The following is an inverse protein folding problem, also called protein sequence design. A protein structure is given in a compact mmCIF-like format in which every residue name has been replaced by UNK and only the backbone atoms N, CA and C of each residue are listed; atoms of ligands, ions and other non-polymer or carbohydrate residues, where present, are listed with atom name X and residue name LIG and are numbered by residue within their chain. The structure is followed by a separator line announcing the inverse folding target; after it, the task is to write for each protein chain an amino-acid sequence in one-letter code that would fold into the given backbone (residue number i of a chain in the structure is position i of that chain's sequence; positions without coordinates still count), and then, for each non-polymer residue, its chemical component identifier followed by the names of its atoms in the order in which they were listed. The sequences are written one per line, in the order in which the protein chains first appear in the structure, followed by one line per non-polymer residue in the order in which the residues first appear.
data_IF_105270474617
#
_entry.id   IF_105270474617
#
_cell.length_a   1.000
_cell.length_b   1.000
_cell.length_c   1.000
_cell.angle_alpha   90.00
_cell.angle_beta   90.00
_cell.angle_gamma   90.00
#
_symmetry.space_group_name_H-M   'P 1'
#
loop_
_entity.id
_entity.type
_entity.pdbx_description
1 polymer ?
#
# COMPACT_ATOMS: atom_id res chain seq x y z
N UNK A 1 8.41 35.23 -11.93
CA UNK A 1 9.39 35.18 -10.75
C UNK A 1 9.21 33.43 -10.56
N UNK A 2 9.43 32.67 -10.75
CA UNK A 2 8.55 30.98 -10.63
C UNK A 2 9.57 31.18 -9.28
N UNK A 3 8.69 30.78 -7.99
CA UNK A 3 9.28 30.87 -6.81
C UNK A 3 9.41 29.27 -6.88
N UNK A 4 10.76 28.95 -7.08
CA UNK A 4 11.51 27.48 -6.45
C UNK A 4 10.74 26.69 -5.29
N UNK A 5 9.56 25.84 -5.02
CA UNK A 5 8.83 25.39 -3.99
C UNK A 5 9.21 24.36 -4.20
N UNK A 6 10.49 23.89 -3.75
CA UNK A 6 10.84 22.59 -2.79
C UNK A 6 10.61 22.49 -1.02
N UNK A 7 10.23 21.17 -1.05
CA UNK A 7 9.84 21.02 0.35
C UNK A 7 11.00 19.97 0.54
N UNK A 8 11.63 19.95 1.91
CA UNK A 8 12.33 19.75 2.32
C UNK A 8 11.41 18.83 4.13
N UNK A 9 11.72 17.35 4.02
CA UNK A 9 10.46 17.22 5.15
C UNK A 9 11.62 15.61 5.84
N UNK A 10 12.08 16.35 7.24
CA UNK A 10 12.26 14.78 8.03
C UNK A 10 11.77 14.58 9.11
N UNK A 11 11.66 13.47 9.45
CA UNK A 11 10.97 12.70 10.65
C UNK A 11 9.56 11.50 10.28
N UNK A 12 9.15 11.25 11.17
CA UNK A 12 8.14 10.56 10.79
C UNK A 12 6.86 10.72 10.37
N UNK A 13 6.27 10.30 9.27
CA UNK A 13 4.87 10.37 8.31
C UNK A 13 4.29 9.36 7.97
N UNK A 14 2.91 9.41 7.64
CA UNK A 14 2.21 8.91 6.66
C UNK A 14 1.98 9.20 5.62
N UNK A 15 2.26 8.43 4.28
CA UNK A 15 2.04 8.80 2.96
C UNK A 15 1.20 7.70 2.43
N UNK A 16 0.38 8.45 1.43
CA UNK A 16 -0.86 7.78 1.19
C UNK A 16 -0.72 8.42 -0.59
N UNK A 17 -1.21 7.42 -1.43
CA UNK A 17 -1.02 7.94 -2.82
C UNK A 17 -2.27 6.29 -3.36
N UNK A 18 -2.91 5.84 -2.36
CA UNK A 18 -4.01 5.50 -3.25
C UNK A 18 -5.09 6.20 -3.89
N UNK A 19 -5.93 5.67 -4.65
CA UNK A 19 -6.97 6.24 -5.23
C UNK A 19 -8.67 5.50 -5.21
N UNK A 20 -8.05 4.23 -5.08
CA UNK A 20 -9.07 2.94 -5.08
C UNK A 20 -9.81 3.14 -3.61
N UNK A 21 -10.90 2.17 -3.38
CA UNK A 21 -11.37 2.51 -1.63
C UNK A 21 -11.45 0.85 -1.44
N UNK A 22 -10.99 -0.17 -1.98
CA UNK A 22 -11.36 -1.72 -1.22
C UNK A 22 -9.74 -2.13 -1.01
N UNK A 23 -8.37 -1.48 -1.75
CA UNK A 23 -7.70 -1.93 -1.61
C UNK A 23 -6.48 -0.72 -2.51
N UNK A 24 -5.76 -0.59 -1.38
CA UNK A 24 -4.53 0.41 -1.74
C UNK A 24 -3.23 -0.17 -2.32
N UNK A 25 -3.15 -0.90 -3.83
CA UNK A 25 -1.89 -1.53 -3.77
C UNK A 25 -1.18 -0.65 -4.16
N UNK A 26 -0.88 0.40 -4.34
CA UNK A 26 0.08 1.56 -4.64
C UNK A 26 0.90 1.70 -3.10
N UNK A 27 0.14 1.88 -2.13
CA UNK A 27 1.02 2.14 -1.04
C UNK A 27 1.87 1.33 0.24
N UNK A 28 3.05 1.62 -0.94
CA UNK A 28 3.83 1.00 -0.54
C UNK A 28 5.17 2.02 0.86
N UNK A 29 5.37 3.10 0.84
CA UNK A 29 6.20 3.81 2.14
C UNK A 29 5.58 3.31 3.15
N UNK A 30 4.53 3.30 3.77
CA UNK A 30 4.07 3.00 4.99
C UNK A 30 3.70 1.52 5.65
N UNK A 31 4.20 0.77 6.37
CA UNK A 31 3.64 -0.64 7.13
C UNK A 31 2.18 0.08 7.95
N UNK A 32 1.54 -1.35 7.47
CA UNK A 32 0.40 -1.92 7.99
C UNK A 32 0.33 -1.73 9.62
N UNK A 33 -0.89 -1.51 10.56
CA UNK A 33 -1.17 -1.44 11.76
C UNK A 33 -2.04 -2.38 11.97
N UNK A 34 -1.93 -3.51 12.35
CA UNK A 34 -3.18 -4.78 12.45
C UNK A 34 -3.74 -4.90 14.04
N UNK A 35 -2.32 -4.18 14.53
CA UNK A 35 -3.43 -4.01 16.10
C UNK A 35 -4.45 -2.66 16.39
N UNK A 36 -4.08 -1.96 15.63
CA UNK A 36 -4.94 -1.04 15.47
C UNK A 36 -6.21 -1.16 14.42
N UNK A 37 -6.27 -1.74 13.55
CA UNK A 37 -7.50 -2.48 13.20
C UNK A 37 -7.54 -3.39 11.87
N UNK A 38 -8.28 -4.73 11.99
CA UNK A 38 -7.54 -5.38 10.94
C UNK A 38 -7.93 -5.74 9.59
N UNK A 39 -8.44 -4.64 8.95
CA UNK A 39 -8.79 -4.16 7.49
C UNK A 39 -7.75 -3.79 6.89
N UNK A 40 -6.41 -3.66 7.40
CA UNK A 40 -5.33 -3.43 6.89
C UNK A 40 -5.42 -1.79 6.47
N UNK A 41 -6.46 -1.17 6.71
CA UNK A 41 -5.97 0.33 6.46
C UNK A 41 -5.58 1.09 6.91
N UNK A 42 -5.22 0.90 8.63
CA UNK A 42 -4.40 2.10 9.65
C UNK A 42 -3.10 1.79 9.22
N UNK A 43 -2.24 2.67 9.08
CA UNK A 43 -0.58 2.57 8.54
C UNK A 43 0.35 3.04 9.84
N UNK A 44 1.21 2.40 10.20
CA UNK A 44 1.95 3.12 11.02
C UNK A 44 3.01 3.96 10.33
N UNK A 45 3.81 5.35 11.14
CA UNK A 45 4.30 6.12 10.73
C UNK A 45 5.73 5.81 10.16
N UNK A 46 6.03 6.16 9.52
CA UNK A 46 7.46 5.79 8.96
C UNK A 46 8.00 6.73 8.85
N UNK A 47 10.19 6.37 9.39
CA UNK A 47 10.65 7.02 9.58
C UNK A 47 11.41 7.99 8.06
N UNK A 48 11.59 8.60 7.58
CA UNK A 48 12.11 9.22 6.46
C UNK A 48 12.69 10.48 6.23
N UNK A 49 13.62 10.81 5.32
CA UNK A 49 13.70 11.91 4.21
C UNK A 49 13.07 11.99 3.10
N UNK A 50 12.09 13.02 2.70
CA UNK A 50 11.18 13.60 1.72
C UNK A 50 11.64 15.13 1.00
N UNK A 51 11.99 14.84 0.16
CA UNK A 51 12.05 15.61 -0.80
C UNK A 51 11.15 16.25 -2.28
N UNK A 52 10.32 16.90 -1.65
CA UNK A 52 9.25 17.41 -2.81
C UNK A 52 9.90 18.54 -3.68
N UNK A 53 9.53 18.51 -4.86
CA UNK A 53 9.65 19.64 -5.84
C UNK A 53 8.86 19.66 -6.79
N UNK A 54 7.76 21.01 -6.38
CA UNK A 54 6.46 20.98 -7.45
C UNK A 54 6.37 21.74 -7.96
N UNK A 55 6.52 21.87 -10.26
CA UNK A 55 6.17 22.26 -10.69
C UNK A 55 5.35 22.68 -11.41
N UNK A 56 4.94 23.46 -12.09
CA UNK A 56 4.13 23.17 -13.38
C UNK A 56 3.46 22.78 -13.96
N UNK A 57 4.90 21.68 -14.23
CA UNK A 57 4.83 20.24 -14.92
C UNK A 57 4.60 19.10 -14.08
N UNK A 58 4.47 18.91 -13.03
CA UNK A 58 3.98 18.10 -11.88
C UNK A 58 4.90 18.22 -11.00
N UNK A 59 4.63 17.74 -10.23
CA UNK A 59 5.41 17.13 -8.49
C UNK A 59 6.29 15.76 -8.50
N UNK A 60 7.72 16.31 -8.35
CA UNK A 60 8.39 14.66 -7.82
C UNK A 60 8.91 14.52 -6.59
N UNK A 61 8.63 13.50 -6.11
CA UNK A 61 8.85 13.55 -4.49
C UNK A 61 10.15 12.57 -4.64
N UNK A 62 11.28 12.48 -3.98
CA UNK A 62 11.95 11.70 -3.49
C UNK A 62 12.25 11.25 -2.07
N UNK A 63 12.50 9.81 -1.87
CA UNK A 63 12.11 9.02 -0.60
C UNK A 63 13.44 8.38 0.04
N UNK A 64 14.09 8.98 1.00
CA UNK A 64 15.13 8.41 1.73
C UNK A 64 14.03 7.61 3.57
N UNK A 65 14.30 6.38 3.40
CA UNK A 65 13.72 5.47 4.35
C UNK A 65 14.80 4.88 5.16
N UNK A 66 15.88 5.35 5.88
CA UNK A 66 16.67 4.81 6.84
C UNK A 66 16.39 3.78 8.09
N UNK A 67 15.04 3.77 8.22
CA UNK A 67 14.55 2.41 9.45
C UNK A 67 13.42 2.07 9.16
N UNK A 68 13.77 0.97 8.42
CA UNK A 68 11.76 -0.05 8.56
C UNK A 68 11.37 -0.43 10.03
N UNK A 69 9.85 -0.52 9.99
CA UNK A 69 9.30 -0.90 11.11
C UNK A 69 8.74 -2.12 10.41
N UNK A 70 8.70 -2.89 11.47
CA UNK A 70 7.70 -4.40 11.26
C UNK A 70 6.22 -3.97 11.19
N UNK A 71 5.45 -5.13 10.84
CA UNK A 71 3.91 -5.12 10.35
C UNK A 71 3.54 -5.34 12.25
N UNK A 72 2.65 -4.99 12.58
CA UNK A 72 2.18 -4.99 13.82
C UNK A 72 1.40 -6.45 13.97
N UNK A 73 1.32 -7.14 14.95
CA UNK A 73 0.36 -8.49 14.64
C UNK A 73 -0.13 -8.48 15.83
N UNK A 74 -1.88 -8.83 15.78
CA UNK A 74 -2.32 -9.47 17.39
C UNK A 74 -1.84 -10.70 18.26
N UNK A 75 -1.34 -10.17 19.23
CA UNK A 75 -0.63 -11.22 20.17
C UNK A 75 -1.88 -12.27 20.61
N UNK A 76 -1.25 -13.25 21.82
CA UNK A 76 -2.25 -14.15 21.87
C UNK A 76 -3.52 -13.74 22.97
N UNK A 77 -3.60 -12.37 23.08
CA UNK A 77 -5.26 -12.07 23.54
C UNK A 77 -5.67 -11.35 22.67
N UNK A 78 -5.54 -10.87 21.59
CA UNK A 78 -5.84 -10.06 20.13
C UNK A 78 -6.98 -11.05 20.09
N UNK A 79 -8.16 -10.15 19.76
CA UNK A 79 -9.21 -10.68 18.97
C UNK A 79 -9.04 -10.71 17.51
N UNK A 80 -9.64 -11.93 16.49
CA UNK A 80 -9.07 -11.54 15.20
C UNK A 80 -7.71 -11.70 15.04
N UNK A 81 -7.06 -13.14 15.30
CA UNK A 81 -5.64 -13.84 14.66
C UNK A 81 -5.18 -14.47 14.33
N UNK A 82 -4.68 -14.56 13.70
CA UNK A 82 -3.82 -15.65 12.86
C UNK A 82 -4.31 -17.49 14.22
N UNK A 83 -4.18 -18.72 13.56
CA UNK A 83 -4.48 -19.61 14.27
C UNK A 83 -3.30 -19.68 15.13
N UNK A 84 -2.05 -19.58 14.72
CA UNK A 84 -0.67 -19.44 15.66
C UNK A 84 -0.66 -18.11 15.46
N UNK A 85 0.48 -17.78 16.78
CA UNK A 85 0.76 -16.45 17.05
C UNK A 85 2.01 -16.35 16.05
N UNK A 86 2.26 -14.50 15.96
CA UNK A 86 3.09 -14.23 14.64
C UNK A 86 4.30 -13.68 15.93
N UNK A 87 5.46 -14.42 15.95
CA UNK A 87 6.54 -14.08 16.62
C UNK A 87 7.58 -13.03 16.27
N UNK A 88 7.16 -11.65 16.40
CA UNK A 88 8.19 -10.27 15.58
C UNK A 88 9.47 -10.73 16.48
N UNK A 89 9.79 -10.93 17.39
CA UNK A 89 10.55 -11.19 18.65
C UNK A 89 11.76 -11.78 17.61
N UNK A 90 11.99 -12.54 16.70
CA UNK A 90 11.94 -13.75 15.82
C UNK A 90 12.32 -13.14 14.41
N UNK A 91 11.94 -11.76 13.59
CA UNK A 91 11.29 -11.57 12.17
C UNK A 91 13.10 -11.58 11.54
N UNK A 92 12.63 -12.01 10.48
CA UNK A 92 13.66 -12.26 9.32
C UNK A 92 14.18 -11.14 8.38
N UNK A 93 15.35 -10.72 8.10
CA UNK A 93 15.34 -9.83 6.89
C UNK A 93 16.41 -10.59 6.24
N UNK A 94 16.01 -10.14 4.46
CA UNK A 94 16.73 -11.13 3.90
C UNK A 94 18.38 -9.82 3.18
N UNK A 95 17.84 -8.45 4.38
CA UNK A 95 18.99 -7.81 4.27
C UNK A 95 19.90 -7.92 5.47
N UNK A 96 20.78 -7.88 5.78
CA UNK A 96 21.81 -8.29 6.78
C UNK A 96 21.80 -6.80 7.59
N UNK A 97 21.35 -5.85 7.27
CA UNK A 97 21.50 -4.32 7.85
C UNK A 97 19.98 -4.30 8.66
N UNK A 98 19.03 -5.70 8.54
CA UNK A 98 17.20 -5.61 9.01
C UNK A 98 17.14 -4.11 8.77
N UNK A 99 16.31 -3.88 10.22
CA UNK A 99 15.49 -2.63 10.26
C UNK A 99 15.97 -1.32 9.98
N UNK A 100 17.78 -1.65 9.60
CA UNK A 100 18.63 -0.60 9.27
C UNK A 100 18.85 -0.14 8.06
N UNK A 101 18.37 -1.04 7.40
CA UNK A 101 18.18 -1.02 5.88
C UNK A 101 17.69 0.30 5.06
N UNK A 102 18.49 0.98 4.45
CA UNK A 102 18.05 2.03 3.45
C UNK A 102 16.88 1.80 2.77
N UNK A 103 15.89 2.19 2.56
CA UNK A 103 15.24 2.04 1.15
C UNK A 103 15.09 3.18 0.81
N UNK A 104 14.20 3.29 -0.45
CA UNK A 104 14.44 4.54 -1.74
C UNK A 104 12.76 4.36 -2.37
N UNK A 105 12.41 5.64 -2.43
CA UNK A 105 11.24 6.03 -3.42
C UNK A 105 11.61 7.19 -3.85
N UNK A 106 10.89 7.22 -5.31
CA UNK A 106 10.86 8.29 -6.45
C UNK A 106 9.38 8.18 -6.91
N UNK A 107 9.01 9.34 -7.13
CA UNK A 107 7.39 9.68 -7.54
C UNK A 107 7.48 10.67 -8.27
N UNK A 108 6.67 10.76 -9.04
CA UNK A 108 6.42 11.55 -10.29
C UNK A 108 4.55 11.71 -10.23
N UNK A 109 4.18 12.74 -9.80
CA UNK A 109 2.41 13.01 -10.23
C UNK A 109 2.38 14.40 -10.80
N UNK A 110 1.10 14.08 -11.77
CA UNK A 110 0.94 15.12 -11.93
C UNK A 110 -0.69 15.61 -12.47
N UNK A 111 -1.61 16.47 -12.11
CA UNK A 111 -2.94 16.98 -12.64
C UNK A 111 -2.81 17.64 -13.39
N UNK A 112 -3.63 17.49 -14.58
CA UNK A 112 -3.56 18.18 -16.37
C UNK A 112 -5.36 18.06 -16.73
N UNK A 113 -6.23 19.18 -16.49
CA UNK A 113 -7.03 19.02 -17.45
C UNK A 113 -8.14 18.45 -15.78
N UNK A 114 -8.80 17.11 -16.09
CA UNK A 114 -9.97 16.27 -15.40
C UNK A 114 -9.15 15.18 -15.26
N UNK A 115 -7.07 15.09 -15.36
CA UNK A 115 -6.78 13.83 -15.04
C UNK A 115 -5.82 14.03 -14.04
N UNK A 116 -5.79 12.82 -12.85
CA UNK A 116 -4.59 13.05 -11.85
C UNK A 116 -3.81 11.51 -12.02
N UNK A 117 -2.35 11.96 -12.64
CA UNK A 117 -1.30 10.65 -12.56
C UNK A 117 -0.46 11.10 -11.80
N UNK A 118 -0.09 9.18 -11.15
CA UNK A 118 1.03 9.16 -10.58
C UNK A 118 1.60 8.07 -10.62
N UNK A 119 3.25 8.07 -10.79
CA UNK A 119 3.45 6.99 -11.04
C UNK A 119 5.32 7.17 -10.75
N UNK A 120 5.54 5.83 -9.57
CA UNK A 120 6.42 5.70 -9.05
C UNK A 120 7.64 4.47 -8.80
N UNK A 121 8.51 4.70 -8.44
CA UNK A 121 9.83 3.33 -8.13
C UNK A 121 10.09 3.24 -6.44
N UNK A 122 10.03 2.27 -6.06
CA UNK A 122 10.13 2.08 -4.84
C UNK A 122 11.35 0.86 -4.88
N UNK A 123 12.39 1.00 -3.85
CA UNK A 123 13.59 -0.37 -3.82
C UNK A 123 13.63 0.07 -2.03
N UNK A 124 13.69 -1.49 -1.65
CA UNK A 124 13.70 -1.44 -0.36
C UNK A 124 13.03 -2.87 -0.06
N UNK A 125 13.12 -2.76 1.72
CA UNK A 125 11.99 -3.69 2.30
C UNK A 125 10.89 -4.42 2.12
N UNK A 126 9.97 -5.32 1.54
CA UNK A 126 8.77 -5.49 1.46
C UNK A 126 8.27 -5.18 2.97
N UNK A 127 6.58 -4.40 2.49
CA UNK A 127 5.68 -3.91 3.57
C UNK A 127 4.67 -5.32 3.85
N UNK A 128 4.76 -6.47 3.12
CA UNK A 128 4.26 -7.52 2.93
C UNK A 128 4.73 -8.43 3.34
N UNK A 129 5.28 -8.88 4.82
CA UNK A 129 6.08 -10.10 5.24
C UNK A 129 5.98 -11.56 4.81
N UNK A 130 6.49 -12.38 3.88
CA UNK A 130 6.25 -14.00 3.86
C UNK A 130 6.28 -14.39 5.42
N UNK A 131 5.58 -15.39 5.38
CA UNK A 131 5.18 -16.35 6.69
C UNK A 131 6.10 -17.56 6.77
N UNK A 132 7.07 -18.24 7.96
CA UNK A 132 7.50 -19.53 7.74
C UNK A 132 6.80 -19.92 8.80
N UNK A 133 6.78 -21.22 9.42
CA UNK A 133 6.84 -22.20 10.93
C UNK A 133 7.95 -21.70 11.36
N UNK A 134 7.59 -21.65 13.18
CA UNK A 134 9.37 -21.67 14.09
C UNK A 134 8.15 -22.01 15.26
N UNK A 135 9.18 -21.45 16.21
CA UNK A 135 8.83 -22.11 17.53
C UNK A 135 9.80 -21.18 18.28
N UNK A 136 8.78 -20.48 19.72
CA UNK A 136 9.19 -19.98 20.67
C UNK A 136 10.55 -20.27 21.38
N UNK A 137 10.65 -19.43 22.17
CA UNK A 137 11.53 -20.05 23.07
C UNK A 137 11.14 -21.14 24.52
N UNK A 138 10.07 -21.11 24.19
CA UNK A 138 9.08 -22.60 25.30
C UNK A 138 9.23 -23.69 24.08
N UNK A 139 9.44 -24.01 23.04
CA UNK A 139 8.97 -25.06 22.37
C UNK A 139 7.37 -24.68 21.71
N UNK A 140 7.10 -23.78 22.05
CA UNK A 140 5.32 -24.06 21.26
C UNK A 140 5.81 -23.34 19.48
N UNK A 141 4.77 -24.11 18.80
CA UNK A 141 4.95 -23.30 17.21
C UNK A 141 4.18 -22.05 17.13
N UNK A 142 4.93 -21.71 16.55
CA UNK A 142 4.74 -19.83 16.04
C UNK A 142 4.65 -19.72 14.68
N UNK A 143 4.38 -18.33 14.15
CA UNK A 143 4.65 -17.95 12.59
C UNK A 143 6.13 -17.21 12.75
N UNK A 144 6.92 -16.94 11.49
CA UNK A 144 8.03 -15.86 11.76
C UNK A 144 7.66 -15.34 10.91
N UNK A 145 7.60 -13.92 10.61
CA UNK A 145 7.64 -13.02 9.09
C UNK A 145 8.69 -12.98 8.81
N UNK A 146 8.82 -13.20 7.50
CA UNK A 146 9.89 -12.92 6.74
C UNK A 146 9.50 -11.92 5.89
N UNK A 147 10.91 -10.61 6.04
CA UNK A 147 10.85 -9.77 5.13
C UNK A 147 11.94 -9.86 3.74
N UNK A 148 11.66 -9.82 2.61
CA UNK A 148 12.25 -9.42 1.91
C UNK A 148 12.56 -8.17 1.01
N UNK A 149 13.76 -8.51 0.10
CA UNK A 149 14.17 -6.73 -0.51
C UNK A 149 13.13 -7.23 -1.88
N UNK A 150 12.83 -6.14 -2.10
CA UNK A 150 11.90 -5.61 -3.61
C UNK A 150 11.94 -4.96 -4.25
N UNK A 151 11.54 -4.50 -5.39
CA UNK A 151 11.64 -3.75 -6.14
C UNK A 151 10.04 -3.11 -7.14
N UNK A 152 9.79 -2.27 -6.77
CA UNK A 152 8.00 -1.89 -7.28
C UNK A 152 7.59 -0.68 -7.84
N UNK A 153 7.37 -0.61 -9.41
CA UNK A 153 6.83 0.57 -9.91
C UNK A 153 5.28 -0.04 -10.00
N UNK A 154 4.86 1.21 -9.31
CA UNK A 154 3.70 1.65 -9.84
C UNK A 154 3.11 2.81 -10.14
N UNK A 155 1.71 2.69 -10.65
CA UNK A 155 0.72 3.82 -11.47
C UNK A 155 -0.88 3.90 -10.61
N UNK A 156 -1.10 5.21 -10.30
CA UNK A 156 -2.45 5.86 -9.60
C UNK A 156 -2.50 6.38 -10.94
N UNK A 157 -4.28 6.66 -11.26
CA UNK A 157 -4.82 7.59 -12.28
C UNK A 157 -6.22 7.94 -11.67
N UNK A 158 -6.56 8.73 -11.77
CA UNK A 158 -7.90 9.01 -11.49
C UNK A 158 -8.65 10.26 -12.60
N UNK A 159 -9.63 9.96 -12.79
CA UNK A 159 -10.10 10.81 -14.22
C UNK A 159 -11.77 11.12 -14.29
N UNK A 160 -12.04 12.41 -13.69
CA UNK A 160 -13.46 13.15 -13.73
C UNK A 160 -13.80 13.32 -14.85
N UNK A 161 -15.15 13.12 -15.11
CA UNK A 161 -15.94 13.26 -16.29
C UNK A 161 -17.38 13.45 -15.88
N UNK A 162 -17.89 14.63 -16.27
CA UNK A 162 -19.44 14.62 -15.33
C UNK A 162 -19.69 14.42 -14.09
N UNK A 163 -20.36 13.35 -13.85
CA UNK A 163 -20.90 12.56 -12.64
C UNK A 163 -20.12 11.50 -12.41
N UNK A 164 -19.05 10.94 -13.32
CA UNK A 164 -17.95 10.05 -13.31
C UNK A 164 -16.54 10.07 -12.86
N UNK A 165 -16.41 9.31 -11.82
CA UNK A 165 -14.56 9.62 -11.52
C UNK A 165 -14.38 8.20 -12.16
N UNK A 166 -13.51 7.88 -12.35
CA UNK A 166 -12.58 6.72 -12.79
C UNK A 166 -11.67 6.55 -12.32
N UNK A 167 -11.30 4.90 -11.75
CA UNK A 167 -9.99 4.81 -10.61
C UNK A 167 -9.24 4.09 -11.10
N UNK A 168 -7.81 3.99 -11.38
CA UNK A 168 -7.37 2.95 -11.28
C UNK A 168 -5.81 3.02 -10.78
N UNK A 169 -5.43 2.04 -9.88
CA UNK A 169 -3.98 1.50 -9.45
C UNK A 169 -3.32 0.14 -10.16
N UNK A 170 -2.22 0.33 -9.98
CA UNK A 170 -1.71 -0.96 -10.96
C UNK A 170 -0.29 -0.70 -10.24
N UNK A 171 0.42 -2.15 -10.15
CA UNK A 171 1.70 -2.43 -10.11
C UNK A 171 2.61 -3.49 -10.46
N UNK A 172 3.88 -3.50 -10.38
CA UNK A 172 4.44 -4.17 -11.66
C UNK A 172 5.46 -4.52 -9.82
N UNK A 173 6.27 -5.79 -9.65
CA UNK A 173 6.81 -6.13 -8.50
C UNK A 173 7.61 -7.15 -8.70
N UNK A 174 9.09 -6.91 -8.43
CA UNK A 174 10.10 -7.98 -8.63
C UNK A 174 10.58 -8.35 -6.79
N UNK A 175 11.34 -9.59 -6.61
CA UNK A 175 12.13 -9.96 -5.75
C UNK A 175 11.05 -10.21 -4.26
N UNK A 176 9.88 -10.46 -4.62
CA UNK A 176 8.73 -10.73 -3.40
C UNK A 176 8.58 -12.67 -3.58
N UNK A 177 8.85 -13.35 -2.43
CA UNK A 177 8.91 -14.29 -2.48
C UNK A 177 7.30 -14.92 -1.97
N UNK A 178 6.36 -15.81 -3.06
CA UNK A 178 5.09 -16.28 -1.94
C UNK A 178 5.28 -16.70 -0.46
N UNK A 179 3.80 -16.77 -0.15
CA UNK A 179 3.13 -16.78 1.02
C UNK A 179 4.40 -17.53 2.19
N UNK A 180 5.23 -18.60 1.79
CA UNK A 180 6.12 -19.20 2.53
C UNK A 180 7.53 -18.70 2.10
N UNK A 181 8.05 -17.92 1.27
CA UNK A 181 9.12 -17.12 1.05
C UNK A 181 10.12 -18.23 0.61
N UNK A 182 9.65 -18.95 -0.06
CA UNK A 182 10.05 -20.16 -0.78
C UNK A 182 10.47 -20.12 -2.22
N UNK A 183 9.28 -19.24 -3.16
CA UNK A 183 10.10 -18.72 -4.83
C UNK A 183 9.81 -17.40 -4.75
N UNK A 184 10.76 -16.94 -5.62
CA UNK A 184 10.53 -15.46 -5.94
C UNK A 184 9.96 -15.32 -7.62
N UNK A 185 8.95 -14.82 -7.38
CA UNK A 185 7.94 -14.39 -8.78
C UNK A 185 8.04 -13.19 -8.75
N UNK A 186 7.95 -12.52 -10.11
CA UNK A 186 7.64 -11.04 -10.27
C UNK A 186 6.31 -11.14 -11.04
N UNK A 187 5.53 -10.30 -10.50
CA UNK A 187 3.98 -10.28 -10.58
C UNK A 187 3.61 -8.72 -10.73
N UNK A 188 2.00 -8.70 -11.48
CA UNK A 188 1.97 -7.73 -11.86
C UNK A 188 0.27 -7.50 -10.75
N UNK A 189 -0.25 -6.71 -10.47
CA UNK A 189 -1.47 -6.56 -9.74
C UNK A 189 -1.80 -5.00 -10.28
N UNK A 190 -3.37 -4.96 -10.58
CA UNK A 190 -4.20 -3.86 -10.55
C UNK A 190 -5.24 -3.82 -10.16
N UNK A 191 -6.30 -2.91 -9.90
CA UNK A 191 -7.59 -2.59 -8.81
C UNK A 191 -7.76 -1.20 -9.57
N UNK A 192 -8.94 -1.24 -10.53
CA UNK A 192 -9.82 0.07 -10.68
C UNK A 192 -11.40 -0.52 -10.86
N UNK A 193 -11.86 0.89 -11.11
CA UNK A 193 -13.31 1.37 -10.65
C UNK A 193 -14.14 2.22 -11.11
N UNK A 194 -14.88 2.77 -11.04
CA UNK A 194 -15.73 3.90 -10.76
C UNK A 194 -16.70 4.31 -9.61
N UNK A 195 -16.44 5.77 -9.68
CA UNK A 195 -17.36 5.96 -9.27
C UNK A 195 -19.00 6.98 -9.89
N UNK A 196 -19.96 6.58 -9.38
CA UNK A 196 -21.06 7.64 -10.19
C UNK A 196 -21.73 7.95 -8.81
N UNK A 197 -21.82 9.46 -9.00
CA UNK A 197 -22.54 10.21 -7.95
C UNK A 197 -24.35 11.05 -9.07
N UNK A 198 -25.70 10.61 -8.28
CA UNK A 198 -26.50 10.96 -8.37
C UNK A 198 -26.48 12.42 -8.44
N UNK A 199 -27.23 13.68 -8.14
CA UNK A 199 -27.37 14.65 -7.95
C UNK A 199 -28.48 15.03 -7.70
N UNK A 200 -29.16 15.63 -6.68
CA UNK A 200 -30.12 16.02 -6.54
C UNK A 200 -31.46 15.29 -6.36
N UNK A 201 -31.17 13.85 -5.91
CA UNK A 201 -32.24 13.13 -5.82
C UNK A 201 -33.44 13.54 -5.44
N UNK A 202 -34.64 13.53 -5.93
CA UNK A 202 -35.85 13.61 -5.38
C UNK A 202 -35.91 15.14 -5.21
N UNK A 203 -35.13 15.85 -6.13
CA UNK A 203 -35.25 17.55 -5.84
C UNK A 203 -34.95 17.78 -4.51
N UNK A 204 -33.88 17.06 -3.63
CA UNK A 204 -33.66 17.28 -2.72
C UNK A 204 -31.93 17.52 -2.73
N UNK A 205 -31.40 18.08 -1.47
CA UNK A 205 -30.11 18.47 -1.73
C UNK A 205 -29.17 17.53 -1.19
N UNK A 206 -29.55 16.04 -1.60
CA UNK A 206 -29.20 14.86 -1.12
C UNK A 206 -28.48 14.08 -2.82
N UNK A 207 -27.52 13.90 -2.45
CA UNK A 207 -26.76 13.10 -3.44
C UNK A 207 -26.45 11.21 -3.15
N UNK A 208 -26.70 10.68 -4.17
CA UNK A 208 -25.87 9.10 -3.85
C UNK A 208 -25.20 8.96 -4.81
N UNK A 209 -24.10 8.14 -3.97
CA UNK A 209 -22.57 7.86 -5.16
C UNK A 209 -22.64 5.96 -5.07
N UNK A 210 -22.52 5.96 -6.30
CA UNK A 210 -22.23 4.49 -6.67
C UNK A 210 -21.17 4.05 -7.08
N UNK A 211 -20.53 3.23 -5.89
CA UNK A 211 -18.90 2.74 -6.42
C UNK A 211 -18.71 1.40 -6.79
N UNK A 212 -17.53 0.93 -8.11
CA UNK A 212 -17.47 -0.08 -8.14
C UNK A 212 -16.13 -0.95 -8.52
N UNK A 213 -15.46 -1.59 -8.08
CA UNK A 213 -14.39 -1.70 -8.27
C UNK A 213 -13.74 -3.22 -8.62
N UNK A 214 -12.75 -3.42 -9.64
CA UNK A 214 -11.99 -4.60 -9.95
C UNK A 214 -10.93 -4.81 -9.02
N UNK A 215 -10.49 -6.06 -8.93
CA UNK A 215 -9.41 -6.38 -8.57
C UNK A 215 -8.59 -7.66 -9.59
N UNK A 216 -7.44 -7.46 -9.82
CA UNK A 216 -6.36 -8.61 -10.65
C UNK A 216 -5.41 -8.40 -9.67
N UNK A 217 -5.23 -9.55 -9.23
CA UNK A 217 -3.35 -10.34 -8.80
C UNK A 217 -2.77 -11.38 -9.79
N UNK A 218 -1.76 -11.04 -10.71
CA UNK A 218 -1.47 -12.43 -11.48
C UNK A 218 -1.07 -14.17 -10.16
N UNK A 219 -0.81 -13.59 -8.70
CA UNK A 219 -0.10 -14.24 -8.37
C UNK A 219 -1.71 -15.62 -7.97
N UNK A 220 -2.91 -15.28 -8.06
CA UNK A 220 -3.94 -15.67 -7.27
C UNK A 220 -3.99 -16.43 -5.75
N UNK A 221 -3.65 -17.75 -5.70
CA UNK A 221 -3.98 -18.55 -4.89
C UNK A 221 -2.53 -18.21 -3.79
N UNK A 222 -1.59 -17.77 -4.71
CA UNK A 222 -0.05 -17.42 -4.04
C UNK A 222 -0.37 -15.67 -3.55
N UNK A 223 -0.96 -14.29 -3.58
CA UNK A 223 -0.67 -13.52 -3.21
C UNK A 223 -1.12 -13.11 -1.89
N UNK A 224 -0.72 -12.65 -1.11
CA UNK A 224 -0.18 -12.12 0.04
C UNK A 224 -1.33 -10.99 0.36
N UNK A 225 -2.48 -10.92 -0.27
CA UNK A 225 -3.76 -10.41 -0.12
C UNK A 225 -4.96 -11.40 -0.36
N UNK A 226 -5.98 -10.96 0.71
CA UNK A 226 -7.38 -12.03 0.01
C UNK A 226 -7.95 -12.08 -1.02
N UNK A 227 -7.31 -11.04 -1.85
CA UNK A 227 -8.42 -10.33 -3.28
C UNK A 227 -7.55 -10.74 -4.23
N UNK A 228 -7.85 -11.30 -5.33
CA UNK A 228 -7.53 -11.96 -6.55
C UNK A 228 -7.97 -11.77 -7.77
N UNK A 229 -9.67 -11.82 -7.84
CA UNK A 229 -10.50 -12.05 -9.38
C UNK A 229 -11.67 -11.49 -8.66
N UNK A 230 -11.78 -10.34 -7.53
CA UNK A 230 -13.13 -10.00 -6.97
C UNK A 230 -13.26 -8.32 -7.25
N UNK A 231 -14.77 -8.50 -7.71
CA UNK A 231 -15.54 -7.57 -7.40
C UNK A 231 -16.37 -7.06 -6.08
N UNK A 232 -15.80 -5.63 -5.74
CA UNK A 232 -16.77 -4.68 -4.92
C UNK A 232 -17.40 -4.22 -5.20
N UNK A 233 -18.28 -3.36 -4.46
CA UNK A 233 -19.69 -3.08 -4.75
C UNK A 233 -20.05 -1.59 -3.30
N UNK A 234 -20.38 -0.36 -3.43
CA UNK A 234 -20.74 0.41 -2.56
C UNK A 234 -21.89 1.26 -2.87
N UNK A 235 -22.70 1.63 -1.77
CA UNK A 235 -23.43 2.65 -2.48
C UNK A 235 -23.91 3.33 -0.72
N UNK A 236 -23.95 4.74 -0.63
CA UNK A 236 -23.62 5.18 0.22
C UNK A 236 -24.34 6.83 -0.26
N UNK A 237 -25.04 7.34 0.76
CA UNK A 237 -25.36 8.38 0.52
C UNK A 237 -24.73 9.43 1.06
N UNK A 238 -24.61 10.62 0.62
CA UNK A 238 -24.06 12.31 1.18
C UNK A 238 -24.95 13.73 1.93
#
# INVERSE_FOLDING_TARGET
MLHEDFELRLGVRKEFWGVTEVLHLVDIINQIDLVENFDGEQKLGQPMANLSIARDWGTVDLFVLPFFRERTFPGQKGRLRFGLVVDTDQAQYESAAEEWHTDWAARYSHTFGDWDVGIYYFIGTSRDPSFIPGTDGAGNPVILPVYQQIQQTGLDVSYVVGDWLWKLEALYRKGQGDQRGLTRNDYIAATGGFEYTFTGIFETQMDLGVVAEYLFDERRDFALTPFENDLAGHCGWR
#
